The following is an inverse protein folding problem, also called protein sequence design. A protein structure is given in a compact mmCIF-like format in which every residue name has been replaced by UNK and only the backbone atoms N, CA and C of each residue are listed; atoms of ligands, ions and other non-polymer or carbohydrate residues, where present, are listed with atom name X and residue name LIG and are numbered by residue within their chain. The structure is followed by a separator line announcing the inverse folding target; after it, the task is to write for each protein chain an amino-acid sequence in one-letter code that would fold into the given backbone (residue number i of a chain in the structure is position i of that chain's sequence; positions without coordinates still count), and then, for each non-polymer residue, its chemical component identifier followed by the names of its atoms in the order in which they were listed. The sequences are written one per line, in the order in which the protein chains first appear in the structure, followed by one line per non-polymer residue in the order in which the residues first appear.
data_IF_769447969759
#
_entry.id   IF_769447969759
#
_cell.length_a   1.000
_cell.length_b   1.000
_cell.length_c   1.000
_cell.angle_alpha   90.00
_cell.angle_beta   90.00
_cell.angle_gamma   90.00
#
_symmetry.space_group_name_H-M   'P 1'
#
loop_
_entity.id
_entity.type
_entity.pdbx_description
1 polymer ?
2 non-polymer ?
3 water ?
#
# COMPACT_ATOMS: atom_id res chain seq x y z
CA UNK A 8 2.11 4.51 31.35
C UNK A 8 3.48 4.89 30.73
N UNK A 9 4.22 3.89 30.24
CA UNK A 9 5.53 4.06 29.53
C UNK A 9 5.83 2.96 28.52
N UNK A 10 6.81 3.20 27.64
CA UNK A 10 7.30 2.14 26.70
C UNK A 10 8.02 1.00 27.45
N UNK A 11 7.35 -0.15 27.54
CA UNK A 11 7.72 -1.30 28.36
C UNK A 11 7.89 -2.55 27.47
N UNK A 12 8.81 -3.44 27.82
CA UNK A 12 8.87 -4.76 27.18
C UNK A 12 9.87 -4.87 26.02
N UNK A 13 10.52 -3.77 25.63
CA UNK A 13 11.45 -3.76 24.49
C UNK A 13 12.80 -3.04 24.71
N UNK A 14 13.86 -3.58 24.11
CA UNK A 14 15.22 -3.02 24.19
C UNK A 14 15.45 -2.39 22.79
N UNK A 15 15.60 -1.07 22.72
CA UNK A 15 15.98 -0.44 21.46
C UNK A 15 17.44 -0.67 21.09
N UNK A 16 17.69 -0.98 19.82
CA UNK A 16 19.04 -1.28 19.33
C UNK A 16 19.58 -0.37 18.29
N UNK A 17 18.74 0.29 17.47
CA UNK A 17 19.25 1.02 16.30
C UNK A 17 18.15 1.97 15.79
N UNK A 18 18.58 3.09 15.23
CA UNK A 18 17.69 4.03 14.45
C UNK A 18 17.58 3.49 13.07
N UNK A 19 16.36 3.26 12.61
CA UNK A 19 16.12 2.85 11.17
C UNK A 19 15.79 3.99 10.23
N UNK A 20 15.04 4.97 10.70
CA UNK A 20 14.87 6.24 10.04
C UNK A 20 14.37 7.31 11.00
C UNK A 25 9.97 9.76 12.77
N UNK A 26 10.19 9.13 13.92
CA UNK A 26 11.40 8.36 14.09
C UNK A 26 11.05 6.83 14.26
N UNK A 27 11.85 5.95 13.64
CA UNK A 27 11.63 4.52 13.73
C UNK A 27 12.88 3.83 14.34
N UNK A 28 12.68 2.97 15.32
CA UNK A 28 13.76 2.17 15.97
C UNK A 28 13.58 0.71 15.78
N UNK A 29 14.69 0.01 15.61
CA UNK A 29 14.75 -1.42 15.72
C UNK A 29 14.86 -1.77 17.20
N UNK A 30 14.19 -2.85 17.62
CA UNK A 30 14.20 -3.28 19.05
C UNK A 30 13.96 -4.79 19.13
N UNK A 31 14.22 -5.40 20.28
CA UNK A 31 13.83 -6.83 20.54
C UNK A 31 13.01 -6.93 21.84
N UNK A 32 12.16 -7.95 21.95
CA UNK A 32 11.34 -8.13 23.13
C UNK A 32 12.22 -8.68 24.29
N UNK A 33 12.06 -8.10 25.45
CA UNK A 33 12.78 -8.62 26.63
C UNK A 33 12.48 -10.12 26.88
N UNK A 34 11.23 -10.56 26.71
CA UNK A 34 10.81 -11.95 26.85
C UNK A 34 11.26 -12.95 25.73
N UNK A 35 11.64 -12.46 24.56
CA UNK A 35 12.08 -13.34 23.50
C UNK A 35 13.00 -12.52 22.62
N UNK A 36 14.29 -12.70 22.80
CA UNK A 36 15.24 -11.81 22.14
C UNK A 36 15.40 -12.08 20.65
N UNK A 37 14.79 -13.17 20.14
CA UNK A 37 14.76 -13.40 18.68
C UNK A 37 13.58 -12.70 18.00
N UNK A 38 12.64 -12.15 18.78
CA UNK A 38 11.52 -11.43 18.25
C UNK A 38 11.94 -9.96 18.09
N UNK A 39 12.12 -9.57 16.83
CA UNK A 39 12.63 -8.28 16.45
C UNK A 39 11.38 -7.50 15.95
N UNK A 40 11.32 -6.24 16.33
CA UNK A 40 10.26 -5.28 15.98
C UNK A 40 10.79 -3.95 15.49
N UNK A 41 9.96 -3.19 14.77
CA UNK A 41 10.26 -1.85 14.37
C UNK A 41 9.27 -0.98 15.06
N UNK A 42 9.71 0.03 15.79
CA UNK A 42 8.84 0.92 16.56
C UNK A 42 8.76 2.31 15.98
N UNK A 43 7.54 2.72 15.55
CA UNK A 43 7.34 4.07 15.06
C UNK A 43 6.91 4.98 16.17
N UNK A 44 7.66 6.05 16.38
CA UNK A 44 7.43 6.96 17.52
C UNK A 44 6.93 8.29 16.96
N UNK A 45 5.71 8.70 17.37
CA UNK A 45 5.14 10.01 16.95
C UNK A 45 4.81 10.94 18.20
N UNK A 46 5.17 12.21 18.09
CA UNK A 46 4.95 13.20 19.20
C UNK A 46 3.46 13.54 19.20
N UNK A 47 2.81 13.47 20.35
CA UNK A 47 1.35 13.89 20.40
C UNK A 47 1.08 15.35 19.96
N UNK A 48 2.02 16.25 20.27
CA UNK A 48 2.03 17.65 19.81
C UNK A 48 1.78 17.77 18.30
N UNK A 49 2.35 16.84 17.54
CA UNK A 49 2.28 16.84 16.09
C UNK A 49 0.89 16.54 15.47
N UNK A 50 -0.06 16.02 16.24
CA UNK A 50 -1.34 15.48 15.72
C UNK A 50 -2.58 16.43 15.95
N UNK A 51 -3.27 16.79 14.88
CA UNK A 51 -4.68 17.31 14.92
C UNK A 51 -5.68 16.54 15.76
N UNK A 52 -6.86 17.15 16.02
CA UNK A 52 -8.05 16.41 16.56
C UNK A 52 -8.39 15.32 15.58
N UNK A 53 -8.43 15.69 14.29
CA UNK A 53 -8.66 14.73 13.26
C UNK A 53 -7.68 13.56 13.40
N UNK A 54 -6.40 13.89 13.56
CA UNK A 54 -5.31 12.89 13.50
C UNK A 54 -5.35 11.94 14.67
N UNK A 55 -5.77 12.41 15.84
CA UNK A 55 -6.00 11.53 16.98
C UNK A 55 -7.15 10.57 16.68
N UNK A 56 -8.23 11.11 16.12
CA UNK A 56 -9.39 10.32 15.71
C UNK A 56 -9.00 9.31 14.59
N UNK A 57 -8.23 9.71 13.57
CA UNK A 57 -7.76 8.74 12.58
C UNK A 57 -6.81 7.63 13.10
N UNK A 58 -5.95 7.99 14.06
CA UNK A 58 -5.00 7.03 14.63
C UNK A 58 -5.74 5.97 15.38
N UNK A 59 -6.78 6.37 16.11
CA UNK A 59 -7.62 5.43 16.81
C UNK A 59 -8.35 4.44 15.85
N UNK A 60 -8.87 4.92 14.73
CA UNK A 60 -9.48 4.01 13.75
C UNK A 60 -8.43 3.04 13.12
N UNK A 61 -7.24 3.56 12.84
CA UNK A 61 -6.09 2.71 12.33
C UNK A 61 -5.77 1.52 13.30
N UNK A 62 -5.65 1.84 14.59
CA UNK A 62 -5.31 0.82 15.61
C UNK A 62 -6.44 -0.21 15.68
N UNK A 63 -7.70 0.27 15.68
CA UNK A 63 -8.87 -0.63 15.75
C UNK A 63 -8.92 -1.55 14.50
N UNK A 64 -8.61 -1.01 13.33
CA UNK A 64 -8.48 -1.85 12.13
C UNK A 64 -7.36 -2.92 12.23
N UNK A 65 -6.17 -2.49 12.61
CA UNK A 65 -5.04 -3.41 12.71
C UNK A 65 -5.16 -4.50 13.81
N UNK A 66 -5.80 -4.17 14.94
CA UNK A 66 -5.89 -5.10 16.09
C UNK A 66 -6.70 -6.34 15.67
N UNK A 67 -7.64 -6.13 14.77
CA UNK A 67 -8.54 -7.22 14.37
C UNK A 67 -8.06 -8.10 13.24
N UNK A 68 -6.83 -7.88 12.74
CA UNK A 68 -6.38 -8.65 11.57
C UNK A 68 -5.03 -9.30 11.72
N UNK A 69 -4.87 -10.42 10.99
CA UNK A 69 -3.65 -11.23 10.99
C UNK A 69 -3.57 -11.91 9.58
N UNK A 70 -2.50 -11.67 8.81
CA UNK A 70 -2.39 -12.22 7.44
C UNK A 70 -0.90 -12.27 7.02
N UNK A 71 -0.51 -13.32 6.22
CA UNK A 71 0.86 -13.43 5.91
C UNK A 71 1.43 -12.29 5.03
N UNK A 72 0.55 -11.53 4.38
CA UNK A 72 0.95 -10.45 3.51
C UNK A 72 0.53 -9.03 4.02
N UNK A 73 0.37 -8.89 5.35
CA UNK A 73 0.09 -7.64 6.01
C UNK A 73 1.06 -7.57 7.22
N UNK A 74 1.75 -6.45 7.37
CA UNK A 74 2.63 -6.20 8.57
C UNK A 74 1.81 -6.19 9.83
N UNK A 75 2.16 -7.04 10.81
CA UNK A 75 1.36 -7.20 12.01
C UNK A 75 1.64 -6.11 13.03
N UNK A 76 0.58 -5.57 13.61
CA UNK A 76 0.68 -4.69 14.79
C UNK A 76 0.93 -5.65 15.97
N UNK A 77 2.12 -5.60 16.55
CA UNK A 77 2.45 -6.45 17.73
C UNK A 77 1.98 -5.83 19.03
N UNK A 78 1.97 -4.51 19.09
CA UNK A 78 1.56 -3.75 20.29
C UNK A 78 1.39 -2.30 20.00
N UNK A 79 0.65 -1.57 20.88
CA UNK A 79 0.43 -0.16 20.80
C UNK A 79 0.60 0.42 22.19
N UNK A 80 1.46 1.42 22.36
CA UNK A 80 1.80 1.99 23.66
C UNK A 80 1.91 3.48 23.57
N UNK A 81 2.01 4.12 24.74
CA UNK A 81 2.19 5.56 24.79
C UNK A 81 2.80 5.97 26.15
N UNK A 82 3.30 7.19 26.20
CA UNK A 82 3.71 7.84 27.50
C UNK A 82 3.14 9.25 27.48
N UNK A 83 3.74 10.16 28.24
CA UNK A 83 3.27 11.55 28.36
C UNK A 83 3.33 12.33 27.08
N UNK A 84 4.40 12.12 26.30
CA UNK A 84 4.70 12.94 25.12
C UNK A 84 4.40 12.27 23.75
N UNK A 85 4.47 10.93 23.73
CA UNK A 85 4.48 10.16 22.47
C UNK A 85 3.51 8.98 22.38
N UNK A 86 3.21 8.60 21.11
CA UNK A 86 2.61 7.28 20.80
C UNK A 86 3.66 6.36 20.11
N UNK A 87 3.59 5.06 20.37
CA UNK A 87 4.52 4.03 19.84
C UNK A 87 3.69 2.93 19.11
N UNK A 88 3.83 2.81 17.77
CA UNK A 88 3.26 1.66 17.01
C UNK A 88 4.36 0.61 16.83
N UNK A 89 4.17 -0.52 17.44
CA UNK A 89 5.16 -1.60 17.53
C UNK A 89 4.85 -2.67 16.53
N UNK A 90 5.63 -2.67 15.42
CA UNK A 90 5.30 -3.47 14.26
C UNK A 90 6.27 -4.65 14.04
N UNK A 91 5.78 -5.73 13.38
CA UNK A 91 6.57 -6.82 12.90
C UNK A 91 7.73 -6.27 12.07
N UNK A 92 8.97 -6.64 12.40
CA UNK A 92 10.16 -6.17 11.66
C UNK A 92 10.25 -6.89 10.31
N UNK A 93 10.56 -6.10 9.27
CA UNK A 93 10.68 -6.61 7.86
C UNK A 93 12.09 -6.32 7.36
N UNK A 94 12.90 -7.36 7.35
CA UNK A 94 14.34 -7.20 7.14
C UNK A 94 14.76 -6.82 5.72
N UNK A 95 13.90 -7.09 4.74
CA UNK A 95 14.19 -6.72 3.36
C UNK A 95 13.99 -5.30 2.82
N UNK A 96 13.59 -4.34 3.66
CA UNK A 96 13.35 -2.95 3.25
C UNK A 96 11.98 -2.90 2.52
N UNK A 97 11.86 -1.96 1.59
CA UNK A 97 10.58 -1.64 0.90
C UNK A 97 10.68 -1.94 -0.61
N UNK A 98 9.51 -2.09 -1.20
CA UNK A 98 9.40 -2.42 -2.61
C UNK A 98 9.91 -1.29 -3.49
N UNK A 99 9.78 -0.06 -3.05
CA UNK A 99 10.33 1.10 -3.78
C UNK A 99 11.85 0.93 -4.08
N UNK A 100 12.62 0.71 -3.03
CA UNK A 100 14.05 0.37 -3.21
C UNK A 100 14.35 -0.91 -4.04
N UNK A 101 13.62 -1.99 -3.85
CA UNK A 101 13.77 -3.22 -4.58
C UNK A 101 13.64 -2.93 -6.06
N UNK A 102 12.59 -2.22 -6.45
CA UNK A 102 12.43 -1.84 -7.89
C UNK A 102 13.59 -0.94 -8.37
N UNK A 103 13.86 0.13 -7.64
CA UNK A 103 14.82 1.20 -8.12
C UNK A 103 16.20 0.71 -8.25
N UNK A 104 16.62 -0.21 -7.38
CA UNK A 104 17.99 -0.84 -7.49
C UNK A 104 18.16 -1.84 -8.65
N UNK A 105 17.06 -2.40 -9.16
CA UNK A 105 17.04 -3.21 -10.39
C UNK A 105 16.64 -2.42 -11.67
N UNK A 106 16.25 -1.17 -11.48
CA UNK A 106 15.53 -0.30 -12.44
C UNK A 106 14.10 -0.78 -12.81
N UNK A 107 14.00 -1.99 -13.36
CA UNK A 107 12.74 -2.65 -13.68
C UNK A 107 12.78 -4.14 -13.28
N UNK A 108 11.61 -4.72 -13.00
CA UNK A 108 11.46 -6.11 -12.68
C UNK A 108 11.00 -6.88 -13.92
N UNK A 109 11.59 -8.07 -14.17
CA UNK A 109 11.03 -8.92 -15.24
C UNK A 109 9.56 -9.33 -14.93
N UNK A 110 8.79 -9.54 -16.00
CA UNK A 110 7.37 -9.84 -15.88
C UNK A 110 7.17 -11.00 -14.94
N UNK A 111 8.05 -12.04 -14.97
CA UNK A 111 7.81 -13.20 -14.19
C UNK A 111 7.87 -12.88 -12.68
N UNK A 112 8.80 -12.00 -12.32
CA UNK A 112 8.96 -11.55 -10.89
C UNK A 112 7.73 -10.69 -10.48
N UNK A 113 7.40 -9.74 -11.32
CA UNK A 113 6.21 -8.89 -11.07
C UNK A 113 4.97 -9.73 -10.82
N UNK A 114 4.82 -10.81 -11.60
CA UNK A 114 3.67 -11.69 -11.44
C UNK A 114 3.51 -12.36 -10.05
N UNK A 115 4.62 -12.91 -9.51
CA UNK A 115 4.62 -13.49 -8.20
C UNK A 115 4.28 -12.42 -7.14
N UNK A 116 4.88 -11.26 -7.28
CA UNK A 116 4.59 -10.11 -6.41
C UNK A 116 3.10 -9.70 -6.45
N UNK A 117 2.55 -9.54 -7.65
CA UNK A 117 1.12 -9.13 -7.75
C UNK A 117 0.19 -10.15 -7.16
N UNK A 118 0.54 -11.47 -7.27
CA UNK A 118 -0.30 -12.50 -6.70
C UNK A 118 -0.31 -12.43 -5.14
N UNK A 119 0.85 -12.12 -4.58
CA UNK A 119 0.93 -11.92 -3.10
C UNK A 119 0.07 -10.71 -2.65
N UNK A 120 0.24 -9.59 -3.37
CA UNK A 120 -0.54 -8.36 -3.07
C UNK A 120 -2.07 -8.56 -3.22
N UNK A 121 -2.45 -9.32 -4.25
CA UNK A 121 -3.86 -9.67 -4.46
C UNK A 121 -4.44 -10.45 -3.30
N UNK A 122 -3.67 -11.40 -2.73
CA UNK A 122 -4.12 -12.20 -1.55
C UNK A 122 -4.46 -11.25 -0.39
N UNK A 123 -3.59 -10.27 -0.11
CA UNK A 123 -3.84 -9.32 0.95
C UNK A 123 -5.08 -8.43 0.65
N UNK A 124 -5.14 -7.95 -0.59
CA UNK A 124 -6.33 -7.07 -1.00
C UNK A 124 -7.67 -7.88 -0.90
N UNK A 125 -7.66 -9.15 -1.26
CA UNK A 125 -8.92 -9.98 -1.13
C UNK A 125 -9.32 -10.12 0.33
N UNK A 126 -8.33 -10.36 1.20
CA UNK A 126 -8.61 -10.45 2.65
C UNK A 126 -9.24 -9.17 3.22
N UNK A 127 -8.66 -8.01 2.87
CA UNK A 127 -9.22 -6.71 3.28
C UNK A 127 -10.61 -6.44 2.65
N UNK A 128 -10.74 -6.71 1.35
CA UNK A 128 -12.04 -6.42 0.64
C UNK A 128 -13.21 -7.22 1.23
N UNK A 129 -12.97 -8.46 1.53
CA UNK A 129 -14.03 -9.32 2.07
C UNK A 129 -14.43 -8.92 3.46
N UNK A 130 -13.58 -8.18 4.15
CA UNK A 130 -13.93 -7.55 5.47
C UNK A 130 -14.34 -6.06 5.41
N UNK A 131 -14.64 -5.58 4.21
CA UNK A 131 -15.04 -4.21 3.98
C UNK A 131 -14.00 -3.17 4.52
N UNK A 132 -12.74 -3.42 4.30
CA UNK A 132 -11.65 -2.53 4.72
C UNK A 132 -11.00 -2.13 3.38
N UNK A 133 -10.80 -0.81 3.21
CA UNK A 133 -9.99 -0.21 2.15
C UNK A 133 -8.72 0.38 2.76
N UNK A 134 -7.58 0.06 2.18
CA UNK A 134 -6.29 0.62 2.65
C UNK A 134 -6.14 2.10 2.25
N UNK A 135 -6.39 2.42 0.97
CA UNK A 135 -6.39 3.84 0.46
C UNK A 135 -5.05 4.53 0.36
N UNK A 136 -3.95 3.78 0.55
CA UNK A 136 -2.59 4.35 0.27
C UNK A 136 -1.64 3.27 -0.19
N UNK A 137 -2.09 2.48 -1.21
CA UNK A 137 -1.24 1.45 -1.75
C UNK A 137 -0.20 2.04 -2.66
N UNK A 138 1.06 1.76 -2.36
CA UNK A 138 2.20 2.19 -3.15
C UNK A 138 3.48 1.40 -2.76
N UNK A 139 4.57 1.43 -3.58
CA UNK A 139 5.73 0.59 -3.20
C UNK A 139 6.43 0.98 -1.82
N UNK A 140 6.38 2.27 -1.47
CA UNK A 140 6.96 2.68 -0.16
C UNK A 140 6.15 2.08 1.01
N UNK A 141 4.87 1.71 0.76
CA UNK A 141 4.04 1.08 1.80
C UNK A 141 3.93 -0.50 1.71
N UNK A 142 4.84 -1.10 0.95
CA UNK A 142 4.95 -2.50 0.79
C UNK A 142 6.37 -2.93 1.22
N UNK A 143 6.43 -3.69 2.30
CA UNK A 143 7.71 -4.14 2.91
C UNK A 143 8.01 -5.62 2.62
N UNK A 144 9.32 -5.95 2.65
CA UNK A 144 9.84 -7.25 2.21
C UNK A 144 10.36 -8.02 3.42
N UNK A 145 10.01 -9.31 3.49
CA UNK A 145 10.49 -10.20 4.58
C UNK A 145 12.01 -10.48 4.53
N UNK A 146 12.58 -10.44 3.32
CA UNK A 146 14.02 -10.61 3.07
C UNK A 146 14.44 -9.99 1.75
N UNK A 147 15.75 -9.83 1.50
CA UNK A 147 16.23 -9.28 0.24
C UNK A 147 16.09 -10.19 -0.99
N UNK A 148 16.09 -11.50 -0.84
CA UNK A 148 15.92 -12.41 -1.98
C UNK A 148 14.73 -13.39 -1.75
N UNK A 149 13.91 -13.62 -2.78
CA UNK A 149 12.65 -14.38 -2.65
C UNK A 149 11.74 -13.81 -1.53
N UNK A 150 11.48 -12.50 -1.58
CA UNK A 150 10.76 -11.91 -0.49
C UNK A 150 9.28 -12.28 -0.45
N UNK A 151 8.73 -12.28 0.76
CA UNK A 151 7.30 -12.16 1.02
C UNK A 151 6.95 -10.67 1.23
N UNK A 152 6.02 -10.13 0.43
CA UNK A 152 5.61 -8.74 0.50
C UNK A 152 4.49 -8.58 1.53
N UNK A 153 4.54 -7.49 2.31
CA UNK A 153 3.54 -7.24 3.33
C UNK A 153 3.07 -5.78 3.30
N UNK A 154 1.76 -5.57 3.35
CA UNK A 154 1.19 -4.22 3.41
C UNK A 154 1.48 -3.50 4.70
N UNK A 155 1.97 -2.29 4.60
CA UNK A 155 2.31 -1.39 5.74
C UNK A 155 1.51 -0.07 5.64
N UNK A 156 1.56 0.70 6.75
CA UNK A 156 0.97 2.04 6.84
C UNK A 156 -0.50 2.14 6.56
N UNK A 157 -1.28 1.67 7.54
CA UNK A 157 -2.74 1.77 7.50
C UNK A 157 -3.28 3.14 7.97
N UNK A 158 -2.47 4.22 7.84
CA UNK A 158 -2.85 5.58 8.35
C UNK A 158 -4.04 6.24 7.68
N UNK A 159 -4.37 5.87 6.44
CA UNK A 159 -5.53 6.35 5.73
C UNK A 159 -6.66 5.32 5.64
N UNK A 160 -6.51 4.08 6.18
CA UNK A 160 -7.47 2.98 5.91
C UNK A 160 -8.86 3.31 6.52
N UNK A 161 -9.91 2.83 5.86
CA UNK A 161 -11.31 3.11 6.28
C UNK A 161 -12.15 1.90 6.16
N UNK A 162 -13.17 1.77 7.03
CA UNK A 162 -14.26 0.80 6.81
C UNK A 162 -15.11 1.25 5.63
N UNK A 163 -15.22 0.44 4.57
CA UNK A 163 -15.96 0.84 3.36
C UNK A 163 -16.60 -0.38 2.68
N UNK A 164 -17.95 -0.47 2.64
CA UNK A 164 -18.58 -1.55 1.88
C UNK A 164 -18.90 -0.94 0.50
N UNK A 165 -19.43 -1.77 -0.42
CA UNK A 165 -19.81 -1.22 -1.69
C UNK A 165 -20.78 -0.05 -1.70
N UNK A 166 -21.60 0.11 -0.67
CA UNK A 166 -22.54 1.24 -0.49
C UNK A 166 -21.86 2.58 -0.25
N UNK A 167 -20.68 2.55 0.38
CA UNK A 167 -20.13 3.78 0.96
C UNK A 167 -19.48 4.68 -0.09
N UNK A 168 -19.77 5.96 -0.02
CA UNK A 168 -19.19 6.94 -0.87
C UNK A 168 -18.42 7.97 0.03
N UNK A 169 -17.16 8.23 -0.28
CA UNK A 169 -16.32 9.12 0.50
C UNK A 169 -15.94 10.35 -0.29
N UNK A 170 -15.48 11.39 0.42
CA UNK A 170 -15.12 12.70 -0.20
C UNK A 170 -13.78 13.24 0.18
N UNK A 171 -13.33 13.03 1.41
CA UNK A 171 -12.03 13.58 1.88
C UNK A 171 -10.89 12.90 1.11
N UNK A 172 -9.95 13.69 0.59
CA UNK A 172 -8.82 13.08 -0.17
C UNK A 172 -7.96 12.20 0.77
N UNK A 173 -7.61 11.01 0.26
CA UNK A 173 -6.79 10.01 0.99
C UNK A 173 -5.81 9.35 -0.02
N UNK A 174 -4.58 9.21 0.38
CA UNK A 174 -3.53 8.59 -0.43
C UNK A 174 -2.39 9.53 -0.81
N UNK A 175 -1.69 9.18 -1.90
CA UNK A 175 -0.45 9.80 -2.34
C UNK A 175 -0.57 10.27 -3.80
N UNK A 176 -0.10 11.50 -4.17
CA UNK A 176 -0.41 12.06 -5.51
C UNK A 176 -0.17 11.19 -6.72
N UNK A 177 0.97 10.46 -6.79
CA UNK A 177 1.31 9.65 -7.96
C UNK A 177 0.55 8.33 -8.07
N UNK A 178 -0.24 8.03 -7.03
CA UNK A 178 -0.98 6.73 -6.87
C UNK A 178 -2.49 6.86 -6.78
N UNK A 179 -3.01 8.09 -6.61
CA UNK A 179 -4.45 8.31 -6.34
C UNK A 179 -5.34 8.15 -7.56
N UNK A 180 -6.46 7.41 -7.41
CA UNK A 180 -7.38 7.22 -8.53
C UNK A 180 -7.89 8.60 -9.03
N UNK A 181 -8.03 8.79 -10.37
CA UNK A 181 -8.35 10.17 -10.83
C UNK A 181 -9.72 10.69 -10.41
N UNK A 182 -10.67 9.82 -10.19
CA UNK A 182 -11.97 10.28 -9.71
C UNK A 182 -11.92 11.06 -8.37
N UNK A 183 -10.92 10.82 -7.50
CA UNK A 183 -10.80 11.57 -6.25
C UNK A 183 -10.65 13.06 -6.49
N UNK A 184 -9.81 13.43 -7.46
CA UNK A 184 -9.59 14.84 -7.83
C UNK A 184 -10.69 15.32 -8.75
N UNK A 185 -11.03 14.51 -9.76
CA UNK A 185 -11.90 14.96 -10.84
C UNK A 185 -13.37 15.06 -10.43
N UNK A 186 -13.86 14.12 -9.65
CA UNK A 186 -15.29 14.02 -9.28
C UNK A 186 -15.56 14.42 -7.85
N UNK A 187 -14.54 14.56 -7.01
CA UNK A 187 -14.62 14.91 -5.64
C UNK A 187 -15.54 13.95 -4.79
N UNK A 188 -15.64 12.72 -5.26
CA UNK A 188 -16.34 11.60 -4.59
C UNK A 188 -15.75 10.29 -5.15
N UNK A 189 -15.69 9.25 -4.30
CA UNK A 189 -15.06 8.01 -4.65
C UNK A 189 -15.56 6.88 -3.80
N UNK A 190 -15.21 5.67 -4.24
CA UNK A 190 -15.62 4.45 -3.55
C UNK A 190 -14.42 3.47 -3.44
N UNK A 191 -14.68 2.23 -2.99
CA UNK A 191 -13.59 1.28 -2.74
C UNK A 191 -12.75 0.93 -3.98
N UNK A 192 -13.34 1.10 -5.19
CA UNK A 192 -12.63 0.77 -6.43
C UNK A 192 -11.38 1.66 -6.68
N UNK A 193 -11.19 2.81 -5.96
CA UNK A 193 -9.92 3.51 -6.08
C UNK A 193 -8.69 2.62 -5.90
N UNK A 194 -8.76 1.62 -5.01
CA UNK A 194 -7.59 0.77 -4.67
C UNK A 194 -7.11 -0.08 -5.88
N UNK A 195 -8.01 -0.35 -6.84
CA UNK A 195 -7.64 -1.05 -8.07
C UNK A 195 -6.86 -0.21 -9.01
N UNK A 196 -7.17 1.11 -9.09
CA UNK A 196 -6.27 2.03 -9.74
C UNK A 196 -4.81 1.96 -9.20
N UNK A 197 -4.69 2.15 -7.90
CA UNK A 197 -3.39 2.12 -7.22
C UNK A 197 -2.60 0.83 -7.49
N UNK A 198 -3.29 -0.30 -7.50
CA UNK A 198 -2.67 -1.61 -7.83
C UNK A 198 -2.10 -1.58 -9.28
N UNK A 199 -2.87 -0.97 -10.21
CA UNK A 199 -2.43 -0.77 -11.58
C UNK A 199 -1.14 0.07 -11.66
N UNK A 200 -1.05 1.09 -10.80
CA UNK A 200 0.12 1.99 -10.77
C UNK A 200 1.36 1.22 -10.28
N UNK A 201 1.19 0.45 -9.21
CA UNK A 201 2.27 -0.42 -8.67
C UNK A 201 2.82 -1.37 -9.73
N UNK A 202 1.91 -2.03 -10.44
CA UNK A 202 2.35 -2.98 -11.49
C UNK A 202 3.10 -2.28 -12.62
N UNK A 203 2.55 -1.17 -13.12
CA UNK A 203 3.21 -0.31 -14.13
C UNK A 203 4.58 0.15 -13.65
N UNK A 204 4.70 0.58 -12.38
CA UNK A 204 6.00 1.03 -11.87
C UNK A 204 7.04 -0.13 -11.81
N UNK A 205 6.62 -1.31 -11.41
CA UNK A 205 7.49 -2.53 -11.33
C UNK A 205 8.03 -2.84 -12.75
N UNK A 206 7.16 -2.71 -13.76
CA UNK A 206 7.53 -3.13 -15.15
C UNK A 206 8.26 -2.10 -15.97
N UNK A 207 7.94 -0.82 -15.78
CA UNK A 207 8.51 0.27 -16.55
C UNK A 207 9.42 1.24 -15.80
N UNK A 208 9.43 1.17 -14.46
CA UNK A 208 10.38 1.84 -13.65
C UNK A 208 9.89 3.06 -12.86
N UNK A 209 8.71 3.61 -13.17
CA UNK A 209 8.16 4.85 -12.56
C UNK A 209 6.62 4.84 -12.76
N UNK A 210 5.86 5.56 -11.94
CA UNK A 210 4.40 5.68 -12.14
C UNK A 210 4.05 6.30 -13.52
N UNK A 211 2.89 5.95 -14.06
CA UNK A 211 2.52 6.47 -15.42
C UNK A 211 2.43 7.99 -15.52
N UNK A 212 2.18 8.69 -14.42
CA UNK A 212 2.10 10.16 -14.35
C UNK A 212 3.38 10.86 -13.82
N UNK A 213 4.54 10.19 -13.82
CA UNK A 213 5.76 10.80 -13.38
C UNK A 213 5.99 12.12 -14.15
N UNK A 214 6.37 13.20 -13.48
CA UNK A 214 6.38 14.52 -14.08
C UNK A 214 7.47 15.41 -13.50
N UNK A 215 7.80 16.48 -14.23
CA UNK A 215 8.79 17.45 -13.78
C UNK A 215 8.27 18.43 -12.70
N UNK A 216 6.95 18.67 -12.63
CA UNK A 216 6.35 19.58 -11.68
C UNK A 216 5.00 18.99 -11.22
N UNK A 217 4.51 19.51 -10.13
CA UNK A 217 3.16 19.21 -9.66
C UNK A 217 2.11 19.65 -10.63
N UNK A 218 2.30 20.85 -11.27
CA UNK A 218 1.25 21.29 -12.22
C UNK A 218 1.13 20.33 -13.35
N UNK A 219 2.29 19.84 -13.85
CA UNK A 219 2.29 18.82 -14.93
C UNK A 219 1.59 17.54 -14.47
N UNK A 220 1.84 17.12 -13.24
CA UNK A 220 1.15 15.92 -12.71
C UNK A 220 -0.39 16.15 -12.64
N UNK A 221 -0.81 17.25 -12.10
CA UNK A 221 -2.26 17.57 -12.10
C UNK A 221 -2.95 17.53 -13.48
N UNK A 222 -2.30 18.07 -14.49
CA UNK A 222 -2.85 18.02 -15.84
C UNK A 222 -3.12 16.56 -16.29
N UNK A 223 -2.16 15.67 -15.99
CA UNK A 223 -2.27 14.27 -16.33
C UNK A 223 -3.45 13.59 -15.56
N UNK A 224 -3.57 13.93 -14.26
CA UNK A 224 -4.66 13.43 -13.43
C UNK A 224 -6.06 13.84 -14.02
N UNK A 225 -6.18 15.06 -14.54
CA UNK A 225 -7.47 15.57 -15.03
C UNK A 225 -7.72 15.28 -16.52
N UNK A 226 -6.72 14.77 -17.20
CA UNK A 226 -6.89 14.45 -18.65
C UNK A 226 -7.90 13.35 -18.88
N UNK A 227 -8.53 13.36 -20.05
CA UNK A 227 -9.33 12.24 -20.44
C UNK A 227 -8.58 11.27 -21.34
N UNK A 228 -7.30 11.47 -21.67
CA UNK A 228 -6.59 10.58 -22.56
C UNK A 228 -6.42 9.16 -21.92
N UNK A 229 -6.71 8.13 -22.69
CA UNK A 229 -6.51 6.74 -22.21
C UNK A 229 -4.99 6.50 -21.99
N UNK A 230 -4.60 5.74 -20.95
CA UNK A 230 -3.21 5.48 -20.66
C UNK A 230 -2.59 4.63 -21.80
N UNK A 231 -1.44 5.06 -22.29
CA UNK A 231 -0.70 4.33 -23.38
C UNK A 231 0.42 3.58 -22.68
N UNK A 232 0.39 2.26 -22.72
CA UNK A 232 1.46 1.42 -22.13
C UNK A 232 2.64 1.50 -23.07
N UNK A 233 3.86 1.89 -22.59
CA UNK A 233 5.06 1.77 -23.46
C UNK A 233 5.17 0.38 -24.17
N UNK A 234 5.66 0.37 -25.41
CA UNK A 234 5.76 -0.88 -26.21
C UNK A 234 7.01 -1.76 -25.84
N UNK A 235 8.03 -1.17 -25.21
CA UNK A 235 9.15 -1.88 -24.53
C UNK A 235 9.16 -1.73 -22.96
N UNK A 236 9.50 -2.77 -22.17
CA UNK A 236 9.75 -4.12 -22.61
C UNK A 236 8.49 -4.72 -23.20
N UNK A 237 8.68 -5.77 -23.95
CA UNK A 237 7.52 -6.55 -24.49
C UNK A 237 6.84 -7.37 -23.36
N UNK A 238 5.51 -7.25 -23.21
CA UNK A 238 4.83 -8.05 -22.19
C UNK A 238 3.81 -8.98 -22.82
N UNK A 239 3.50 -10.05 -22.13
CA UNK A 239 2.45 -11.01 -22.53
C UNK A 239 1.11 -10.34 -22.71
N UNK A 240 0.29 -10.90 -23.62
CA UNK A 240 -1.02 -10.31 -23.84
C UNK A 240 -1.87 -10.23 -22.53
N UNK A 241 -1.77 -11.21 -21.65
CA UNK A 241 -2.59 -11.26 -20.45
C UNK A 241 -2.08 -10.18 -19.47
N UNK A 242 -0.77 -9.97 -19.37
CA UNK A 242 -0.23 -8.83 -18.60
C UNK A 242 -0.75 -7.43 -19.05
N UNK A 243 -0.67 -7.15 -20.35
CA UNK A 243 -1.18 -5.92 -20.90
C UNK A 243 -2.63 -5.74 -20.65
N UNK A 244 -3.40 -6.84 -20.82
CA UNK A 244 -4.88 -6.81 -20.64
C UNK A 244 -5.22 -6.39 -19.20
N UNK A 245 -4.52 -6.99 -18.26
CA UNK A 245 -4.74 -6.63 -16.86
C UNK A 245 -4.40 -5.17 -16.60
N UNK A 246 -3.22 -4.77 -17.02
CA UNK A 246 -2.74 -3.40 -16.82
C UNK A 246 -3.72 -2.36 -17.36
N UNK A 247 -4.18 -2.59 -18.57
CA UNK A 247 -5.05 -1.66 -19.22
C UNK A 247 -6.40 -1.54 -18.51
N UNK A 248 -6.89 -2.62 -17.94
CA UNK A 248 -8.19 -2.61 -17.32
C UNK A 248 -8.14 -2.05 -15.88
N UNK A 249 -6.98 -2.19 -15.23
CA UNK A 249 -6.80 -1.54 -13.89
C UNK A 249 -6.71 -0.03 -14.07
N UNK A 250 -6.03 0.43 -15.14
CA UNK A 250 -5.72 1.85 -15.37
C UNK A 250 -6.81 2.50 -16.24
N UNK A 251 -8.06 2.11 -16.02
CA UNK A 251 -9.21 2.74 -16.64
C UNK A 251 -9.56 3.93 -15.72
N UNK A 252 -9.72 5.16 -16.27
CA UNK A 252 -10.02 6.34 -15.44
C UNK A 252 -11.41 6.41 -14.78
N UNK A 253 -12.40 5.82 -15.42
CA UNK A 253 -13.77 5.78 -14.95
C UNK A 253 -13.96 4.57 -14.03
N UNK A 254 -14.19 4.77 -12.69
CA UNK A 254 -14.34 3.56 -11.88
C UNK A 254 -15.44 2.55 -12.29
N UNK A 255 -16.47 3.05 -12.93
CA UNK A 255 -17.55 2.19 -13.42
C UNK A 255 -17.15 1.30 -14.60
N UNK A 256 -16.06 1.64 -15.29
CA UNK A 256 -15.53 0.85 -16.42
C UNK A 256 -14.29 -0.01 -16.00
N UNK A 257 -13.73 0.33 -14.86
CA UNK A 257 -12.53 -0.38 -14.33
C UNK A 257 -12.86 -1.85 -14.03
N UNK A 258 -11.88 -2.73 -14.18
CA UNK A 258 -12.04 -4.13 -13.79
C UNK A 258 -12.53 -4.25 -12.36
N UNK A 259 -13.53 -5.13 -12.14
CA UNK A 259 -14.07 -5.40 -10.83
C UNK A 259 -13.09 -6.11 -9.90
N UNK A 260 -13.30 -5.97 -8.61
CA UNK A 260 -12.54 -6.80 -7.62
C UNK A 260 -12.59 -8.27 -7.98
N UNK A 261 -13.82 -8.79 -8.16
CA UNK A 261 -13.92 -10.21 -8.47
C UNK A 261 -13.13 -10.60 -9.74
N UNK A 262 -13.29 -9.83 -10.83
CA UNK A 262 -12.57 -10.07 -12.08
C UNK A 262 -11.05 -9.92 -11.99
N UNK A 263 -10.59 -9.03 -11.10
CA UNK A 263 -9.16 -8.88 -10.86
C UNK A 263 -8.61 -10.19 -10.19
N UNK A 264 -9.28 -10.66 -9.13
CA UNK A 264 -8.81 -11.85 -8.37
C UNK A 264 -8.79 -13.13 -9.24
N UNK A 265 -9.76 -13.21 -10.15
CA UNK A 265 -9.89 -14.31 -11.13
C UNK A 265 -9.17 -14.15 -12.47
N UNK A 266 -8.44 -13.06 -12.71
CA UNK A 266 -7.80 -12.81 -14.01
C UNK A 266 -6.75 -13.87 -14.22
N UNK A 267 -6.64 -14.39 -15.46
CA UNK A 267 -5.63 -15.44 -15.62
C UNK A 267 -4.18 -15.08 -15.26
N UNK A 268 -3.75 -13.83 -15.39
CA UNK A 268 -2.39 -13.42 -14.98
C UNK A 268 -2.22 -13.46 -13.46
N UNK A 269 -3.30 -13.30 -12.72
CA UNK A 269 -3.28 -13.34 -11.23
C UNK A 269 -3.69 -14.73 -10.70
N UNK A 270 -4.94 -15.13 -10.95
CA UNK A 270 -5.42 -16.46 -10.63
C UNK A 270 -5.22 -16.86 -9.15
N UNK A 271 -5.80 -16.08 -8.27
CA UNK A 271 -5.62 -16.28 -6.83
C UNK A 271 -6.08 -17.64 -6.28
N UNK A 272 -7.14 -18.25 -6.84
CA UNK A 272 -7.56 -19.63 -6.42
C UNK A 272 -6.48 -20.73 -6.67
N UNK A 273 -5.62 -20.58 -7.70
CA UNK A 273 -4.69 -21.65 -8.14
C UNK A 273 -3.25 -21.18 -8.07
#
# INVERSE_FOLDING_TARGET
AGPGWGPPRLDGFILTERLGSGTYATVYKAYAKKDTREVVAIKCVAKKSLNKASVENLLTEIEILKGIRHPHIVQLKDFQWDSDNIYLIMEFCAGGDLSRFIHTRRILPEKVARVFMQQLASALQFLHERNISHLDLKPQNILLSSLEKPHLKLADFGFAQHMSPWDEKHVLRGSPLYMAPEMVCQRQYDARVDLWSMGVILYEALFGQPPFASRSFSELEEKIRSNRVIELPLRPLLSRDCRDLLQRLLERDPSRRISFQDFFAHPWVDLEHMPS
#
